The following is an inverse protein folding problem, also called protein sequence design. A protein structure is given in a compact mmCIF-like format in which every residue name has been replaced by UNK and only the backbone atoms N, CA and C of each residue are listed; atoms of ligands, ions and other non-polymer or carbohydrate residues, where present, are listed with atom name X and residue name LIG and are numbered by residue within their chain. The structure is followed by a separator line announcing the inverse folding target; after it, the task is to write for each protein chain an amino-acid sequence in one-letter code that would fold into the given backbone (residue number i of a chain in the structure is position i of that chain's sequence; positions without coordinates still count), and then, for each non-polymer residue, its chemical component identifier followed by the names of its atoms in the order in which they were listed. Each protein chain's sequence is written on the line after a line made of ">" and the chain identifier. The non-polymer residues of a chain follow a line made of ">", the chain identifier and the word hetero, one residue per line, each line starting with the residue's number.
data_IF_246606077694
#
_entry.id   IF_246606077694
#
_cell.length_a   1.000
_cell.length_b   1.000
_cell.length_c   1.000
_cell.angle_alpha   90.00
_cell.angle_beta   90.00
_cell.angle_gamma   90.00
#
_symmetry.space_group_name_H-M   'P 1'
#
loop_
_entity.id
_entity.type
_entity.pdbx_description
1 polymer ?
#
# COMPACT_ATOMS: atom_id res chain seq x y z
N UNK A 1 2.75 -12.39 2.70
CA UNK A 1 3.10 -11.79 1.57
C UNK A 1 4.05 -13.09 0.51
N UNK A 2 3.89 -13.80 0.11
CA UNK A 2 4.84 -15.03 0.34
C UNK A 2 3.98 -16.19 -0.55
N UNK A 3 2.13 -16.48 -0.77
CA UNK A 3 1.77 -17.24 -0.84
C UNK A 3 1.64 -17.41 -2.41
N UNK A 4 1.60 -16.31 -2.94
CA UNK A 4 1.60 -15.64 -4.56
C UNK A 4 2.44 -14.70 -5.01
N UNK A 5 2.57 -14.27 -6.39
CA UNK A 5 3.27 -12.95 -6.79
C UNK A 5 2.43 -11.74 -6.20
N UNK A 6 3.44 -10.82 -6.24
CA UNK A 6 2.98 -9.47 -5.94
C UNK A 6 3.55 -8.65 -7.29
N UNK A 7 2.45 -7.47 -7.33
CA UNK A 7 3.27 -6.09 -8.29
C UNK A 7 3.33 -5.10 -7.58
N UNK A 8 4.69 -4.91 -7.32
CA UNK A 8 5.11 -3.56 -7.14
C UNK A 8 5.54 -2.05 -7.75
N UNK A 9 4.92 -0.79 -7.55
CA UNK A 9 4.63 0.05 -7.84
C UNK A 9 5.70 1.02 -7.47
N UNK A 10 6.29 2.32 -8.20
CA UNK A 10 6.59 3.54 -7.58
C UNK A 10 5.70 4.74 -7.81
N UNK A 11 4.67 5.41 -7.00
CA UNK A 11 3.58 6.41 -7.55
C UNK A 11 4.66 7.82 -7.28
N UNK A 12 3.98 8.64 -8.24
CA UNK A 12 4.48 9.87 -8.17
C UNK A 12 3.15 10.77 -7.83
N UNK A 13 3.74 12.20 -7.40
CA UNK A 13 2.55 12.94 -7.19
C UNK A 13 2.24 14.39 -5.92
N UNK A 14 1.78 14.66 -6.40
CA UNK A 14 1.51 16.40 -5.40
C UNK A 14 0.81 15.53 -3.82
N UNK A 15 1.75 15.79 -2.96
CA UNK A 15 1.27 14.42 -1.36
C UNK A 15 1.02 13.17 -1.73
N UNK A 16 1.53 12.11 -2.41
CA UNK A 16 1.42 11.43 -3.18
C UNK A 16 1.23 10.57 -1.89
N UNK A 17 2.05 10.60 -0.68
CA UNK A 17 1.97 9.24 0.11
C UNK A 17 0.26 9.28 0.66
N UNK A 18 -0.08 10.83 1.05
CA UNK A 18 -1.13 10.83 1.81
C UNK A 18 -2.54 10.41 0.82
N UNK A 19 -2.36 10.78 -0.14
CA UNK A 19 -3.36 10.24 -1.47
C UNK A 19 -3.35 8.88 -1.14
N UNK A 20 -2.39 8.13 -1.50
CA UNK A 20 -2.20 7.14 -1.95
C UNK A 20 -3.48 6.08 -0.43
N UNK A 21 -2.77 6.68 0.51
CA UNK A 21 -3.60 5.92 2.14
C UNK A 21 -4.76 6.22 1.93
N UNK A 22 -5.43 6.85 1.28
CA UNK A 22 -6.55 7.57 1.55
C UNK A 22 -7.16 6.75 0.94
N UNK A 23 -6.76 6.14 -1.28
CA UNK A 23 -6.96 5.57 -1.72
C UNK A 23 -7.04 4.15 -1.00
N UNK A 24 -6.34 3.74 -0.48
CA UNK A 24 -5.90 2.25 0.51
C UNK A 24 -6.72 2.47 1.08
N UNK A 25 -7.30 2.95 2.30
CA UNK A 25 -8.62 3.05 3.32
C UNK A 25 -8.12 2.16 4.36
N UNK A 26 -8.82 2.38 5.64
CA UNK A 26 -8.00 1.45 6.80
C UNK A 26 -7.28 0.52 6.87
N UNK A 27 -6.49 -0.64 7.46
CA UNK A 27 -5.69 -1.49 7.97
C UNK A 27 -7.19 -2.53 7.66
N UNK A 28 -7.61 -2.30 8.39
CA UNK A 28 -9.05 -3.36 8.74
C UNK A 28 -10.46 -2.99 7.94
N UNK A 29 -10.44 -4.01 6.68
CA UNK A 29 -11.23 -3.67 5.41
C UNK A 29 -12.71 -3.17 6.12
N UNK A 30 -13.14 -3.87 7.24
CA UNK A 30 -14.46 -3.80 7.74
C UNK A 30 -15.09 -1.97 8.32
N UNK A 31 -13.66 -1.59 8.81
CA UNK A 31 -13.55 0.05 9.06
C UNK A 31 -13.31 0.67 7.76
N UNK A 32 -12.79 0.61 7.07
CA UNK A 32 -12.32 1.09 5.71
C UNK A 32 -13.71 1.95 4.83
N UNK A 33 -13.54 2.89 4.92
CA UNK A 33 -14.86 3.40 4.10
C UNK A 33 -15.01 2.92 2.40
N UNK A 34 -16.12 2.40 1.95
CA UNK A 34 -16.44 1.89 0.56
C UNK A 34 -16.01 2.93 -0.43
N UNK A 35 -15.37 2.48 -1.22
CA UNK A 35 -14.82 3.37 -2.98
C UNK A 35 -13.21 3.07 -2.38
N UNK A 36 -12.84 2.74 -0.99
CA UNK A 36 -11.16 2.45 -1.09
C UNK A 36 -10.96 0.62 -1.62
N UNK A 37 -9.58 0.92 -1.40
CA UNK A 37 -9.00 -0.18 -2.10
C UNK A 37 -9.33 -1.64 -0.72
N UNK A 38 -9.44 -1.15 0.25
CA UNK A 38 -9.63 -2.17 0.93
C UNK A 38 -10.73 -2.26 1.54
N UNK A 39 -11.69 -0.98 1.78
CA UNK A 39 -13.23 -1.30 1.54
C UNK A 39 -13.60 -2.37 1.12
N UNK A 40 -13.26 -2.42 -0.39
CA UNK A 40 -14.02 -2.89 -1.50
C UNK A 40 -13.83 -4.53 -1.88
N UNK A 41 -12.92 -4.41 -1.62
CA UNK A 41 -11.53 -5.75 -2.21
C UNK A 41 -11.03 -6.41 -0.62
N UNK A 42 -11.02 -5.67 0.34
CA UNK A 42 -10.46 -6.47 1.39
C UNK A 42 -11.32 -6.92 1.92
N UNK A 43 -10.26 -8.07 2.70
CA UNK A 43 -11.24 -9.40 3.70
C UNK A 43 -10.86 -9.82 5.15
N UNK A 44 -11.28 -9.70 5.78
CA UNK A 44 -10.92 -10.38 7.73
C UNK A 44 -11.94 -11.79 7.80
N UNK A 45 -11.33 -12.84 7.94
CA UNK A 45 -11.94 -14.13 7.69
C UNK A 45 -11.69 -13.96 9.60
N UNK A 46 -11.39 -13.60 10.00
CA UNK A 46 -11.42 -13.90 11.76
C UNK A 46 -10.46 -14.59 11.97
N UNK A 47 -8.98 -15.32 11.23
CA UNK A 47 -8.27 -16.38 11.11
C UNK A 47 -6.66 -16.21 11.34
N UNK A 48 -7.40 -14.48 12.23
CA UNK A 48 -5.98 -13.67 12.71
C UNK A 48 -5.21 -13.26 11.83
N UNK A 49 -4.88 -12.84 10.18
CA UNK A 49 -4.67 -12.51 9.03
C UNK A 49 -5.63 -11.38 8.46
N UNK A 50 -5.08 -10.69 8.51
CA UNK A 50 -6.16 -9.80 7.57
C UNK A 50 -5.60 -9.61 5.83
N UNK A 51 -6.49 -9.92 4.93
CA UNK A 51 -6.16 -9.91 3.72
C UNK A 51 -6.41 -8.40 3.11
N UNK A 52 -5.76 -7.69 3.62
CA UNK A 52 -5.91 -6.44 2.74
C UNK A 52 -5.34 -6.25 1.53
N UNK A 53 -5.22 -6.90 0.76
CA UNK A 53 -4.62 -6.17 -0.28
C UNK A 53 -3.59 -6.00 -0.95
N UNK A 54 -3.22 -4.70 -0.37
CA UNK A 54 -2.42 -3.31 -0.63
C UNK A 54 -1.70 -2.91 0.43
N UNK A 55 -0.80 -2.92 -0.01
CA UNK A 55 0.22 -2.09 1.04
C UNK A 55 0.81 -0.63 0.46
N UNK A 56 1.24 0.27 1.21
CA UNK A 56 1.74 1.39 0.69
C UNK A 56 3.01 2.22 1.89
N UNK A 57 3.87 3.21 1.64
CA UNK A 57 4.31 3.59 3.17
C UNK A 57 3.73 4.56 3.74
N UNK A 58 4.27 4.93 4.83
CA UNK A 58 3.32 5.42 5.91
C UNK A 58 4.17 6.87 6.06
N UNK A 59 5.28 7.33 5.09
CA UNK A 59 6.13 8.63 5.42
C UNK A 59 6.91 8.75 4.46
N UNK A 60 7.84 9.69 4.05
CA UNK A 60 8.92 9.55 3.31
C UNK A 60 9.89 8.97 3.99
N UNK A 61 10.25 9.08 4.64
CA UNK A 61 11.28 7.76 4.97
C UNK A 61 11.08 6.30 4.81
N UNK A 62 9.87 6.27 5.23
CA UNK A 62 9.39 4.49 4.74
C UNK A 62 9.48 4.68 3.61
N UNK A 63 9.08 5.47 2.60
CA UNK A 63 8.82 5.41 0.77
C UNK A 63 10.63 5.11 0.55
N UNK A 64 10.94 6.01 0.96
CA UNK A 64 13.02 6.01 0.56
C UNK A 64 13.14 4.59 1.07
N UNK A 65 13.06 4.12 2.36
CA UNK A 65 13.61 2.72 2.32
C UNK A 65 13.29 1.69 1.65
N UNK A 66 11.34 1.63 1.37
CA UNK A 66 10.91 0.23 0.48
C UNK A 66 11.05 0.60 -0.91
N UNK A 67 11.19 1.74 -1.69
CA UNK A 67 11.54 1.78 -2.80
C UNK A 67 13.15 1.15 -3.31
N UNK A 68 14.34 1.48 -2.27
CA UNK A 68 15.64 1.28 -2.25
C UNK A 68 15.66 -0.33 -2.37
N UNK A 69 14.10 -0.61 -1.34
CA UNK A 69 14.52 -2.59 -1.79
C UNK A 69 13.56 -2.59 -2.77
N UNK A 70 12.84 -2.30 -3.49
CA UNK A 70 11.83 -3.19 -4.33
C UNK A 70 12.75 -2.58 -5.56
N UNK A 71 13.52 -1.63 -5.91
CA UNK A 71 13.58 -0.81 -7.03
C UNK A 71 15.08 -0.13 -6.76
N UNK A 72 16.40 -0.52 -6.15
CA UNK A 72 17.55 -0.69 -5.90
C UNK A 72 18.26 0.11 -6.76
N UNK A 73 18.04 0.35 -9.00
CA UNK A 73 18.72 0.51 -9.73
C UNK A 73 17.84 2.05 -9.88
N UNK A 74 17.03 2.07 -9.26
CA UNK A 74 15.88 3.17 -9.69
C UNK A 74 16.05 4.86 -9.25
N UNK A 75 16.50 5.40 -10.11
CA UNK A 75 17.12 6.64 -9.98
C UNK A 75 16.32 8.47 -10.38
N UNK A 76 15.97 8.80 -9.46
CA UNK A 76 14.45 9.67 -9.71
C UNK A 76 15.73 11.10 -10.91
N UNK A 77 15.15 11.39 -11.29
CA UNK A 77 15.37 12.87 -12.59
C UNK A 77 14.26 13.68 -11.88
N UNK A 78 14.86 14.88 -11.25
CA UNK A 78 13.95 15.65 -11.22
C UNK A 78 14.26 16.43 -12.62
#
# INVERSE_FOLDING_TARGET
>A
MSSGPVVAVVAEGDRVIEGMRNLMGATNPTLAAPGTIRGDLGRDWGTGNIENIVHGSDSPTSAEREIALWFPELQYHD
#
